data_IF_683064557510
#
_entry.id   IF_683064557510
#
_cell.length_a   1.000
_cell.length_b   1.000
_cell.length_c   1.000
_cell.angle_alpha   90.00
_cell.angle_beta   90.00
_cell.angle_gamma   90.00
#
_symmetry.space_group_name_H-M   'P 1'
#
loop_
_entity.id
_entity.type
_entity.pdbx_description
1 polymer ?
#
# COMPACT_ATOMS: atom_id res chain seq x y z
N UNK A 1 -18.23 -13.16 -51.04
CA UNK A 1 -17.48 -14.09 -49.81
C UNK A 1 -16.83 -13.25 -48.85
N UNK A 2 -16.90 -12.91 -47.81
CA UNK A 2 -15.93 -11.99 -46.58
C UNK A 2 -15.23 -12.69 -46.26
N UNK A 3 -14.03 -12.14 -46.68
CA UNK A 3 -12.73 -12.91 -46.13
C UNK A 3 -12.74 -12.41 -44.50
N UNK A 4 -12.90 -13.19 -43.33
CA UNK A 4 -12.30 -13.13 -42.32
C UNK A 4 -11.41 -12.92 -42.54
N UNK A 5 -10.43 -11.77 -42.47
CA UNK A 5 -9.42 -11.39 -41.69
C UNK A 5 -9.49 -12.04 -40.02
N UNK A 6 -8.90 -13.04 -39.40
CA UNK A 6 -8.43 -13.28 -38.04
C UNK A 6 -7.37 -12.17 -38.05
N UNK A 7 -7.79 -11.33 -37.56
CA UNK A 7 -6.79 -9.81 -36.38
C UNK A 7 -6.30 -10.83 -35.56
N UNK A 8 -5.01 -10.93 -36.44
CA UNK A 8 -3.41 -11.04 -34.94
C UNK A 8 -3.88 -10.30 -33.78
N UNK A 9 -4.39 -9.56 -33.62
CA UNK A 9 -4.59 -8.83 -32.37
C UNK A 9 -5.73 -9.75 -31.59
N UNK A 10 -6.88 -11.00 -32.19
CA UNK A 10 -7.49 -11.85 -31.37
C UNK A 10 -7.11 -12.98 -31.05
N UNK A 11 -5.90 -12.93 -32.13
CA UNK A 11 -5.00 -14.47 -31.92
C UNK A 11 -4.23 -14.04 -30.46
N UNK A 12 -3.72 -13.23 -29.96
CA UNK A 12 -2.59 -12.57 -29.18
C UNK A 12 -3.41 -12.46 -27.99
N UNK A 13 -5.02 -11.64 -28.17
CA UNK A 13 -5.56 -11.50 -26.80
C UNK A 13 -6.49 -13.07 -25.93
N UNK A 14 -6.81 -13.55 -27.23
CA UNK A 14 -6.91 -15.12 -26.82
C UNK A 14 -5.48 -15.79 -26.05
N UNK A 15 -4.32 -15.77 -26.57
CA UNK A 15 -3.46 -16.34 -25.60
C UNK A 15 -3.08 -15.04 -24.58
N UNK A 16 -3.13 -14.30 -24.19
CA UNK A 16 -2.93 -13.81 -22.81
C UNK A 16 -3.97 -14.18 -22.33
N UNK A 17 -5.53 -14.02 -22.62
CA UNK A 17 -6.47 -14.19 -22.04
C UNK A 17 -6.76 -15.67 -21.08
N UNK A 18 -6.12 -16.71 -22.08
CA UNK A 18 -5.76 -18.31 -21.88
C UNK A 18 -4.44 -18.61 -20.56
N UNK A 19 -3.66 -17.92 -21.67
CA UNK A 19 -2.17 -17.68 -20.16
C UNK A 19 -2.78 -17.44 -19.14
N UNK A 20 -3.53 -15.99 -18.55
CA UNK A 20 -4.29 -15.74 -16.91
C UNK A 20 -4.86 -16.96 -16.88
N UNK A 21 -5.67 -17.02 -17.42
CA UNK A 21 -6.83 -18.23 -16.99
C UNK A 21 -6.08 -19.01 -16.43
N UNK A 22 -5.04 -20.30 -17.33
CA UNK A 22 -4.39 -21.12 -16.92
C UNK A 22 -3.21 -21.25 -15.24
N UNK A 23 -2.29 -19.83 -15.71
CA UNK A 23 -1.16 -19.66 -14.40
C UNK A 23 -2.13 -18.45 -13.38
N UNK A 24 -2.79 -18.46 -13.42
CA UNK A 24 -3.56 -17.46 -12.30
C UNK A 24 -4.92 -17.69 -12.11
N UNK A 25 -5.83 -17.80 -12.43
CA UNK A 25 -7.51 -18.24 -12.22
C UNK A 25 -7.40 -19.54 -12.00
N UNK A 26 -6.93 -20.88 -12.37
CA UNK A 26 -7.12 -22.01 -12.03
C UNK A 26 -6.36 -22.53 -11.07
N UNK A 27 -5.07 -21.85 -10.76
CA UNK A 27 -4.62 -22.05 -9.39
C UNK A 27 -5.45 -21.74 -8.49
N UNK A 28 -5.81 -20.57 -8.11
CA UNK A 28 -6.67 -19.99 -7.46
C UNK A 28 -8.17 -20.47 -6.70
N UNK A 29 -9.10 -20.85 -8.25
CA UNK A 29 -9.71 -22.06 -8.39
C UNK A 29 -9.70 -23.22 -7.11
N UNK A 30 -8.58 -23.85 -7.96
CA UNK A 30 -7.93 -24.97 -7.46
C UNK A 30 -8.10 -25.25 -5.72
N UNK A 31 -7.38 -23.61 -5.36
CA UNK A 31 -7.18 -23.49 -3.99
C UNK A 31 -8.46 -23.88 -3.22
N UNK A 32 -9.43 -22.89 -3.71
CA UNK A 32 -10.78 -22.72 -3.13
C UNK A 32 -11.27 -23.83 -3.09
N UNK A 33 -11.81 -24.75 -3.91
CA UNK A 33 -12.10 -26.08 -4.26
C UNK A 33 -11.85 -26.85 -3.41
N UNK A 34 -10.28 -26.94 -3.24
CA UNK A 34 -9.65 -28.00 -2.18
C UNK A 34 -9.89 -27.46 -1.25
N UNK A 35 -9.87 -25.85 -0.16
CA UNK A 35 -10.29 -24.92 0.60
C UNK A 35 -11.64 -26.36 1.32
N UNK A 36 -12.79 -25.98 0.48
CA UNK A 36 -13.96 -26.27 1.08
C UNK A 36 -14.59 -28.04 0.45
N UNK A 37 -13.67 -28.33 -0.52
CA UNK A 37 -13.81 -29.86 -0.86
C UNK A 37 -12.60 -30.56 -0.71
N UNK A 38 -11.98 -30.71 0.58
CA UNK A 38 -10.34 -31.35 0.38
C UNK A 38 -10.66 -33.39 0.07
N UNK A 39 -11.55 -33.41 -0.05
CA UNK A 39 -11.85 -35.11 -0.24
C UNK A 39 -13.31 -35.44 -1.25
N UNK A 40 -13.71 -34.38 -2.16
CA UNK A 40 -14.39 -34.58 -2.71
C UNK A 40 -16.10 -34.04 -2.02
N UNK A 41 -16.16 -33.96 -0.55
CA UNK A 41 -17.40 -33.53 0.43
C UNK A 41 -16.94 -32.25 0.91
N UNK A 42 -18.03 -31.40 1.02
CA UNK A 42 -18.20 -29.81 1.28
C UNK A 42 -17.89 -30.11 2.88
N UNK A 43 -16.09 -29.49 3.03
CA UNK A 43 -16.08 -29.75 5.18
C UNK A 43 -15.53 -28.63 4.94
N UNK A 44 -15.60 -27.61 6.06
CA UNK A 44 -15.28 -26.57 7.08
C UNK A 44 -13.76 -26.60 8.21
N UNK A 45 -13.78 -28.07 7.94
CA UNK A 45 -12.39 -28.56 8.90
C UNK A 45 -11.26 -27.80 8.78
N UNK A 46 -10.72 -27.64 7.36
CA UNK A 46 -9.79 -26.77 7.56
C UNK A 46 -9.73 -25.69 7.52
N UNK A 47 -10.87 -24.52 7.61
CA UNK A 47 -11.18 -23.21 7.98
C UNK A 47 -10.62 -23.54 9.75
N UNK A 48 -11.78 -24.41 10.60
CA UNK A 48 -11.57 -24.65 11.99
C UNK A 48 -10.44 -24.58 12.53
N UNK A 49 -9.43 -25.50 11.81
CA UNK A 49 -8.04 -26.19 12.12
C UNK A 49 -7.32 -24.34 11.65
N UNK A 50 -7.25 -23.88 10.77
CA UNK A 50 -6.58 -23.12 10.64
C UNK A 50 -7.19 -21.58 11.64
N UNK A 51 -8.25 -21.22 11.86
CA UNK A 51 -8.91 -19.94 12.68
C UNK A 51 -8.70 -20.60 14.43
N UNK A 52 -8.64 -21.78 14.62
CA UNK A 52 -8.45 -22.58 15.63
C UNK A 52 -7.02 -21.92 16.82
N UNK A 53 -6.08 -22.09 15.91
CA UNK A 53 -4.75 -21.76 16.55
C UNK A 53 -4.72 -20.13 16.93
N UNK A 54 -4.39 -20.04 17.84
CA UNK A 54 -4.46 -18.59 18.45
C UNK A 54 -3.35 -17.64 17.72
N UNK A 55 -2.31 -18.59 17.18
CA UNK A 55 -1.58 -17.48 16.45
C UNK A 55 -1.88 -16.95 14.87
N UNK A 56 -2.84 -17.99 14.23
CA UNK A 56 -3.54 -17.56 12.92
C UNK A 56 -4.22 -16.58 13.28
N UNK A 57 -5.04 -16.80 14.71
CA UNK A 57 -5.85 -15.28 14.69
C UNK A 57 -5.42 -14.15 15.25
N UNK A 58 -4.04 -14.27 16.16
CA UNK A 58 -3.31 -13.02 15.76
C UNK A 58 -2.47 -12.22 14.67
N UNK A 59 -2.18 -13.29 14.04
CA UNK A 59 -1.93 -12.88 12.89
C UNK A 59 -2.84 -11.88 11.80
N UNK A 60 -3.99 -12.48 11.61
CA UNK A 60 -4.96 -12.40 11.26
C UNK A 60 -5.76 -10.56 11.49
N UNK A 61 -5.52 -10.80 13.13
CA UNK A 61 -6.09 -9.54 13.48
C UNK A 61 -4.51 -8.30 13.32
N UNK A 62 -3.14 -8.72 13.48
CA UNK A 62 -2.54 -7.51 13.28
C UNK A 62 -1.89 -7.41 11.77
N UNK A 63 -2.38 -8.01 10.87
CA UNK A 63 -2.63 -7.95 9.49
C UNK A 63 -3.96 -6.36 9.31
N UNK A 64 -4.76 -7.05 9.69
CA UNK A 64 -6.16 -5.92 9.45
C UNK A 64 -5.83 -4.92 10.42
N UNK A 65 -5.11 -4.40 11.54
CA UNK A 65 -4.57 -2.84 12.48
C UNK A 65 -3.36 -2.66 11.43
N UNK A 66 -2.47 -3.52 10.98
CA UNK A 66 -1.22 -2.91 10.31
C UNK A 66 -1.57 -2.02 8.94
N UNK A 67 -2.88 -3.40 8.44
CA UNK A 67 -3.50 -2.30 7.16
C UNK A 67 -4.40 -1.54 7.53
N UNK A 68 -4.92 -1.29 8.56
CA UNK A 68 -5.58 0.12 8.64
C UNK A 68 -4.58 1.06 8.79
N UNK A 69 -4.27 1.07 9.85
CA UNK A 69 -3.33 2.09 10.40
C UNK A 69 -1.96 2.42 9.69
N UNK A 70 -1.61 1.97 8.61
CA UNK A 70 -1.02 1.96 7.29
C UNK A 70 -1.25 3.12 6.79
N UNK A 71 -2.82 2.93 6.21
CA UNK A 71 -3.73 3.17 5.27
C UNK A 71 -4.19 4.77 5.64
N UNK A 72 -4.76 4.67 7.35
CA UNK A 72 -4.80 6.21 8.03
C UNK A 72 -3.82 6.93 7.54
N UNK A 73 -2.44 6.34 8.47
CA UNK A 73 -1.25 7.29 8.48
C UNK A 73 -0.96 7.81 6.69
N UNK A 74 -1.21 6.59 5.57
CA UNK A 74 -0.56 7.17 4.47
C UNK A 74 -1.50 8.01 3.75
N UNK A 75 -2.67 8.40 4.13
CA UNK A 75 -3.54 8.92 3.57
C UNK A 75 -3.40 10.50 4.34
N UNK A 76 -3.29 10.57 5.93
CA UNK A 76 -2.50 11.90 6.19
C UNK A 76 -1.36 12.05 6.15
N UNK A 77 -0.90 11.70 5.47
CA UNK A 77 0.61 11.76 5.26
C UNK A 77 0.42 12.72 3.84
N UNK A 78 -0.57 12.43 3.30
CA UNK A 78 -0.32 12.18 1.48
C UNK A 78 -1.27 13.47 1.23
N UNK A 79 -2.19 13.88 2.14
CA UNK A 79 -3.52 14.72 1.94
C UNK A 79 -2.56 16.28 1.81
N UNK A 80 -1.91 16.62 2.86
CA UNK A 80 -1.46 17.82 2.84
C UNK A 80 -0.87 17.98 1.80
N UNK A 81 0.07 17.53 1.39
CA UNK A 81 1.02 17.41 0.02
C UNK A 81 0.05 17.58 -1.14
N UNK A 82 -0.70 16.88 -1.49
CA UNK A 82 -1.98 16.11 -2.48
C UNK A 82 -2.39 17.81 -2.34
N UNK A 83 -3.23 18.59 -1.28
CA UNK A 83 -4.01 19.48 -1.57
C UNK A 83 -2.85 20.61 -1.78
N UNK A 84 -1.37 21.13 -1.31
CA UNK A 84 -0.70 21.76 -1.74
C UNK A 84 -0.34 21.64 -3.29
N UNK A 85 -0.13 20.68 -4.27
CA UNK A 85 0.54 20.64 -5.29
C UNK A 85 -0.98 20.29 -6.30
N UNK A 86 -2.19 20.34 -5.66
CA UNK A 86 -3.89 20.12 -6.82
C UNK A 86 -4.18 22.04 -6.29
N UNK A 87 -4.63 22.23 -5.13
CA UNK A 87 -4.93 23.07 -4.96
C UNK A 87 -4.52 24.48 -5.16
N UNK A 88 -3.08 24.32 -4.73
CA UNK A 88 -2.22 26.07 -4.34
C UNK A 88 -1.79 26.22 -5.60
N UNK A 89 -1.35 27.46 -5.60
CA UNK A 89 -0.33 28.06 -6.70
C UNK A 89 1.18 27.93 -6.06
N UNK A 90 1.66 26.96 -5.55
CA UNK A 90 2.85 26.47 -5.20
C UNK A 90 3.85 26.75 -6.59
N UNK A 91 4.51 27.46 -5.83
CA UNK A 91 6.17 27.78 -6.75
C UNK A 91 6.80 26.18 -7.13
N UNK A 92 7.00 25.54 -7.95
CA UNK A 92 7.93 24.65 -8.44
C UNK A 92 7.48 22.95 -8.25
N UNK A 93 5.55 23.41 -8.35
CA UNK A 93 5.16 22.34 -7.79
C UNK A 93 4.48 20.98 -8.46
N UNK A 94 5.34 20.99 -10.16
CA UNK A 94 6.03 19.90 -10.94
C UNK A 94 7.25 18.81 -9.92
N UNK A 95 7.64 19.93 -9.92
CA UNK A 95 9.21 19.20 -8.64
C UNK A 95 8.71 18.93 -7.85
N UNK A 96 8.04 19.13 -6.68
CA UNK A 96 7.01 18.60 -5.56
C UNK A 96 6.31 17.35 -5.92
N UNK A 97 6.15 17.34 -7.02
CA UNK A 97 5.22 15.99 -7.08
C UNK A 97 5.65 14.78 -7.63
N UNK A 98 7.08 15.38 -8.50
CA UNK A 98 8.14 14.02 -8.82
C UNK A 98 8.67 13.85 -7.51
N UNK A 99 9.08 14.54 -6.78
CA UNK A 99 9.55 14.60 -5.00
C UNK A 99 8.74 13.36 -4.45
N UNK A 100 7.37 13.86 -4.40
CA UNK A 100 6.48 13.06 -3.54
C UNK A 100 6.09 11.19 -4.21
N UNK A 101 6.57 11.35 -5.73
CA UNK A 101 6.16 9.94 -6.07
C UNK A 101 7.75 9.41 -6.51
N UNK A 102 8.98 9.77 -6.31
CA UNK A 102 10.10 8.97 -6.66
C UNK A 102 10.26 8.09 -5.18
N UNK A 103 9.47 8.28 -3.88
CA UNK A 103 9.86 6.86 -3.18
C UNK A 103 9.16 5.77 -3.52
N UNK A 104 7.91 5.93 -4.09
CA UNK A 104 7.56 4.40 -4.97
C UNK A 104 8.31 4.11 -6.10
N UNK A 105 9.63 4.30 -6.39
CA UNK A 105 10.19 3.93 -7.21
C UNK A 105 11.63 2.96 -6.50
N UNK A 106 11.04 3.51 -5.14
CA UNK A 106 12.31 2.19 -4.30
C UNK A 106 11.63 1.06 -3.72
N UNK A 107 12.43 0.05 -3.94
CA UNK A 107 11.64 -1.13 -3.28
C UNK A 107 11.45 -1.05 -2.03
N UNK A 108 10.18 -1.74 -1.49
CA UNK A 108 9.94 -1.38 0.28
C UNK A 108 11.19 -1.94 1.14
N UNK A 109 11.03 -2.79 0.57
CA UNK A 109 12.37 -3.82 1.00
C UNK A 109 13.67 -2.69 1.45
N UNK A 110 13.70 -1.78 0.32
CA UNK A 110 15.20 -1.53 0.09
C UNK A 110 15.36 -0.29 1.62
N UNK A 111 14.01 0.47 0.91
CA UNK A 111 14.08 1.49 2.20
C UNK A 111 13.58 0.99 3.53
N UNK A 112 12.61 -0.14 3.76
CA UNK A 112 12.96 -0.86 5.48
C UNK A 112 14.22 -1.37 5.91
N UNK A 113 15.07 -1.72 4.92
CA UNK A 113 16.14 -1.89 5.44
C UNK A 113 17.33 -0.11 5.85
N UNK A 114 17.01 0.66 5.09
CA UNK A 114 17.56 1.87 5.59
C UNK A 114 16.95 2.46 6.87
N UNK A 115 15.50 2.60 7.01
CA UNK A 115 14.94 2.60 8.04
C UNK A 115 15.42 2.06 9.18
N UNK A 116 15.51 1.17 8.97
CA UNK A 116 16.02 -0.44 10.55
C UNK A 116 17.42 0.14 10.79
N UNK A 117 18.37 0.53 9.64
CA UNK A 117 19.52 1.57 10.38
C UNK A 117 19.95 2.60 10.78
N UNK A 118 18.31 3.78 10.62
CA UNK A 118 18.29 5.07 10.87
C UNK A 118 16.91 4.81 12.73
N UNK A 119 16.44 3.75 12.18
CA UNK A 119 15.61 3.44 14.10
C UNK A 119 15.83 2.34 14.85
N UNK A 120 16.63 2.22 14.43
CA UNK A 120 17.53 0.80 15.32
C UNK A 120 17.30 1.05 16.78
N UNK A 121 17.09 0.48 17.83
CA UNK A 121 17.02 0.77 19.01
C UNK A 121 18.33 1.00 19.81
N UNK A 122 19.39 0.10 19.57
CA UNK A 122 20.64 0.03 19.71
C UNK A 122 21.46 0.83 19.33
N UNK A 123 21.45 0.75 17.96
CA UNK A 123 22.20 1.40 17.33
C UNK A 123 22.01 2.49 16.17
N UNK A 124 20.35 2.75 16.47
CA UNK A 124 20.14 3.44 15.02
C UNK A 124 20.57 4.96 15.46
N UNK A 125 20.92 5.57 13.94
CA UNK A 125 21.46 7.09 14.09
C UNK A 125 20.73 8.01 14.51
N UNK A 126 19.51 8.12 14.64
CA UNK A 126 18.11 8.92 14.95
C UNK A 126 18.23 8.62 16.54
N UNK A 127 18.13 7.87 16.95
CA UNK A 127 17.98 6.87 18.71
C UNK A 127 19.13 7.98 18.86
N UNK A 128 20.26 7.15 18.76
CA UNK A 128 21.72 7.75 18.70
C UNK A 128 21.60 9.33 19.56
N UNK A 129 21.67 9.57 18.23
CA UNK A 129 21.47 11.38 18.05
C UNK A 129 20.21 12.48 19.07
N UNK A 130 18.43 11.19 18.91
CA UNK A 130 17.94 12.11 20.20
C UNK A 130 18.20 11.48 21.58
N UNK A 131 19.04 10.61 22.11
CA UNK A 131 19.54 10.13 23.20
C UNK A 131 20.74 11.29 23.70
N UNK A 132 21.43 11.79 22.71
CA UNK A 132 22.63 12.98 23.16
C UNK A 132 22.15 14.01 22.93
N UNK A 133 21.00 14.46 22.58
CA UNK A 133 20.54 15.98 22.73
C UNK A 133 19.50 15.98 23.72
N UNK A 134 18.84 14.45 24.12
CA UNK A 134 17.55 15.15 25.14
C UNK A 134 18.07 14.13 26.00
N UNK A 135 19.19 13.74 26.46
CA UNK A 135 19.40 12.79 27.45
C UNK A 135 18.82 11.81 27.88
N UNK A 136 18.12 10.92 26.88
CA UNK A 136 17.50 9.67 26.86
C UNK A 136 18.34 8.42 27.05
N UNK A 137 17.59 7.78 28.39
CA UNK A 137 17.87 6.41 29.03
C UNK A 137 17.81 5.81 27.73
N UNK A 138 16.25 5.85 27.07
CA UNK A 138 16.14 4.42 26.40
C UNK A 138 16.08 5.35 25.19
N UNK A 139 16.18 4.60 23.89
CA UNK A 139 15.75 5.12 22.64
C UNK A 139 14.42 4.95 22.69
N UNK A 140 13.69 6.48 21.47
CA UNK A 140 12.75 6.54 21.68
C UNK A 140 12.15 5.36 20.73
N UNK A 141 12.60 4.54 19.75
CA UNK A 141 12.08 4.12 18.79
C UNK A 141 11.93 2.97 18.50
N UNK A 142 11.36 2.14 17.73
CA UNK A 142 11.93 0.55 17.55
C UNK A 142 11.35 0.94 16.73
N UNK A 143 12.49 0.15 15.22
CA UNK A 143 11.67 0.04 14.17
C UNK A 143 11.19 -1.38 13.85
N UNK A 144 11.47 -2.06 15.38
CA UNK A 144 10.86 -3.88 14.93
C UNK A 144 9.64 -4.13 15.60
N UNK A 145 9.09 -2.70 15.85
CA UNK A 145 7.72 -2.60 16.93
C UNK A 145 6.37 -2.98 15.43
N UNK A 146 5.26 -3.04 15.77
CA UNK A 146 3.95 -2.64 14.71
C UNK A 146 3.97 -1.49 14.42
N UNK A 147 4.37 -0.41 15.23
CA UNK A 147 4.33 0.71 14.74
C UNK A 147 5.58 1.13 13.90
N UNK A 148 6.45 0.18 14.16
CA UNK A 148 7.82 0.66 13.10
C UNK A 148 7.48 0.47 11.50
N UNK A 149 6.63 -1.23 11.71
CA UNK A 149 6.27 -1.93 10.16
C UNK A 149 5.34 -0.72 9.85
N UNK A 150 4.28 0.07 10.39
CA UNK A 150 3.19 0.68 10.28
C UNK A 150 3.72 1.96 9.20
N UNK A 151 4.52 2.67 10.37
CA UNK A 151 5.81 3.81 9.98
C UNK A 151 5.86 3.17 8.42
N UNK A 152 7.02 2.59 8.38
CA UNK A 152 7.88 2.05 7.05
C UNK A 152 6.59 1.91 5.55
N UNK A 153 5.81 1.20 6.41
CA UNK A 153 5.22 0.99 5.06
C UNK A 153 4.26 1.75 4.74
N UNK A 154 3.46 2.79 5.39
CA UNK A 154 3.07 4.52 5.20
C UNK A 154 4.21 5.54 4.29
N UNK A 155 4.98 5.11 4.58
CA UNK A 155 6.03 5.97 4.01
C UNK A 155 6.53 5.73 2.58
N UNK A 156 5.63 4.25 1.89
CA UNK A 156 5.85 3.77 0.59
C UNK A 156 4.96 3.65 0.05
N UNK A 157 3.85 4.03 1.09
CA UNK A 157 2.52 3.39 0.50
C UNK A 157 1.54 4.59 0.21
N UNK A 158 1.96 5.78 0.91
CA UNK A 158 1.33 7.37 1.00
C UNK A 158 1.71 7.94 -0.84
N UNK A 159 2.17 7.53 -1.80
CA UNK A 159 2.56 7.82 -2.85
C UNK A 159 1.01 7.57 -3.59
N UNK A 160 0.46 6.35 -3.38
CA UNK A 160 -1.19 6.13 -4.15
C UNK A 160 -1.70 7.21 -3.71
N UNK A 161 -2.00 7.58 -2.23
CA UNK A 161 -2.91 8.09 -1.92
C UNK A 161 -3.06 9.49 -2.51
N UNK A 162 -1.37 9.97 -2.53
CA UNK A 162 -1.19 11.07 -3.10
C UNK A 162 -1.40 11.39 -4.71
N UNK A 163 -1.46 10.58 -5.29
CA UNK A 163 -1.49 10.66 -6.64
C UNK A 163 -3.00 10.92 -6.97
N UNK A 164 -3.91 10.08 -6.16
CA UNK A 164 -5.11 9.37 -6.28
C UNK A 164 -5.73 11.09 -6.11
N UNK A 165 -5.16 11.56 -4.75
CA UNK A 165 -6.43 12.43 -4.31
C UNK A 165 -6.00 13.97 -4.97
N UNK A 166 -4.72 14.28 -5.27
CA UNK A 166 -3.85 15.16 -6.19
C UNK A 166 -4.86 15.15 -7.91
N UNK A 167 -4.88 14.08 -8.11
CA UNK A 167 -5.99 14.31 -9.51
C UNK A 167 -7.04 14.55 -9.38
N UNK A 168 -8.03 13.92 -8.13
CA UNK A 168 -9.27 14.36 -7.80
C UNK A 168 -9.68 15.40 -7.25
N UNK A 169 -8.66 16.12 -6.91
CA UNK A 169 -8.79 17.60 -6.27
C UNK A 169 -8.06 18.57 -7.58
N UNK A 170 -7.71 18.05 -8.70
CA UNK A 170 -7.32 18.95 -9.85
C UNK A 170 -8.28 18.70 -10.96
N UNK A 171 -9.47 18.08 -10.80
CA UNK A 171 -10.65 18.09 -11.49
C UNK A 171 -12.16 18.47 -10.77
N UNK A 172 -12.03 18.88 -9.70
CA UNK A 172 -12.80 19.78 -8.73
C UNK A 172 -13.48 20.38 -9.40
N UNK A 173 -14.54 21.03 -9.81
CA UNK A 173 -14.67 22.13 -9.78
C UNK A 173 -14.45 23.62 -9.19
N UNK A 174 -13.99 24.41 -9.37
CA UNK A 174 -13.40 25.84 -8.95
C UNK A 174 -15.08 26.40 -8.46
N UNK A 175 -15.87 26.61 -9.18
CA UNK A 175 -17.03 26.96 -8.89
C UNK A 175 -18.21 26.35 -7.59
N UNK A 176 -17.42 25.61 -6.96
CA UNK A 176 -18.30 24.85 -5.62
C UNK A 176 -17.19 25.45 -4.15
N UNK A 177 -15.99 26.07 -5.36
CA UNK A 177 -15.02 26.54 -4.00
C UNK A 177 -15.30 28.26 -3.74
N UNK A 178 -15.66 28.66 -5.00
CA UNK A 178 -16.00 30.04 -4.95
C UNK A 178 -17.72 30.48 -4.19
N UNK A 179 -18.85 29.25 -4.49
CA UNK A 179 -20.10 29.57 -4.42
C UNK A 179 -19.70 29.33 -1.97
N UNK A 180 -18.46 28.56 -2.09
CA UNK A 180 -18.62 28.02 -0.14
C UNK A 180 -17.72 29.84 -0.07
N UNK A 181 -17.65 30.42 -0.80
CA UNK A 181 -16.92 31.51 0.17
C UNK A 181 -17.82 32.91 -0.30
N UNK A 182 -18.76 32.38 -0.43
CA UNK A 182 -20.17 33.66 -1.03
C UNK A 182 -21.18 33.56 0.18
N UNK A 183 -21.47 32.30 0.88
CA UNK A 183 -22.38 31.86 1.43
C UNK A 183 -22.00 31.86 3.21
#
# INVERSE_FOLDING_TARGET
MRKVYFDIKWIVIFLIVLFLIVFEVFPLLYLVIKAFFPEGSFSLEAFKRVYGYDLNRSAVFNTLITASCTTILGVAIAFPFAFLVGRTNLYGKKLFRTLFVISYMVPPYVGAMAWARLLNPNAGIINTLLKGIFNLQAAPFNIYSMGGVIWVLSCFYYPYAFITISRAMEKMDPSLEEAARIS
#
